data_IF_725776055604
#
_entry.id   IF_725776055604
#
_cell.length_a   1.000
_cell.length_b   1.000
_cell.length_c   1.000
_cell.angle_alpha   90.00
_cell.angle_beta   90.00
_cell.angle_gamma   90.00
#
_symmetry.space_group_name_H-M   'P 1'
#
loop_
_entity.id
_entity.type
_entity.pdbx_description
1 polymer ?
#
# COMPACT_ATOMS: atom_id res chain seq x y z
N UNK A 1 57.79 6.02 -9.80
CA UNK A 1 57.07 6.55 -8.93
C UNK A 1 55.54 5.94 -9.34
N UNK A 2 55.31 5.27 -8.83
CA UNK A 2 54.86 3.85 -7.29
C UNK A 2 53.14 4.95 -6.95
N UNK A 3 52.43 3.43 -6.92
CA UNK A 3 51.37 3.50 -6.65
C UNK A 3 50.13 3.90 -6.78
N UNK A 4 48.83 3.53 -6.77
CA UNK A 4 47.77 3.38 -7.74
C UNK A 4 46.38 3.29 -6.59
N UNK A 5 45.55 3.27 -7.74
CA UNK A 5 43.92 4.08 -6.77
C UNK A 5 43.05 2.82 -7.40
N UNK A 6 42.92 2.00 -6.75
CA UNK A 6 41.50 0.90 -6.64
C UNK A 6 40.42 1.20 -7.19
N UNK A 7 39.13 1.01 -8.43
CA UNK A 7 38.10 1.31 -8.54
C UNK A 7 37.52 0.52 -6.97
N UNK A 8 36.00 0.91 -6.40
CA UNK A 8 35.40 0.13 -5.28
C UNK A 8 34.34 -0.59 -5.57
N UNK A 9 35.52 -2.35 -6.28
CA UNK A 9 34.38 -3.50 -6.14
C UNK A 9 33.64 -3.23 -5.16
N UNK A 10 32.21 -2.41 -5.32
CA UNK A 10 31.17 -2.42 -4.80
C UNK A 10 30.38 -4.11 -5.16
N UNK A 11 30.93 -5.49 -4.10
CA UNK A 11 30.11 -6.54 -3.37
C UNK A 11 29.54 -6.53 -3.12
N UNK A 12 27.84 -6.33 -3.55
CA UNK A 12 26.45 -6.22 -2.20
C UNK A 12 26.36 -7.37 -1.66
N UNK A 13 26.65 -7.21 -0.84
CA UNK A 13 26.56 -9.07 0.09
C UNK A 13 24.82 -9.94 -0.29
N UNK A 14 24.98 -10.87 -0.81
CA UNK A 14 24.20 -11.74 -1.44
C UNK A 14 23.69 -11.97 -0.09
N UNK A 15 22.43 -11.35 0.45
CA UNK A 15 21.49 -11.75 1.55
C UNK A 15 20.86 -12.80 0.72
N UNK A 16 21.35 -13.73 1.44
CA UNK A 16 20.94 -15.19 2.16
C UNK A 16 19.42 -14.79 2.63
N UNK A 17 18.71 -14.86 2.12
CA UNK A 17 17.47 -15.11 2.39
C UNK A 17 17.05 -16.33 3.46
N UNK A 18 17.05 -16.63 4.37
CA UNK A 18 17.27 -17.35 5.73
C UNK A 18 15.75 -17.47 5.74
N UNK A 19 15.75 -18.66 5.42
CA UNK A 19 13.82 -19.18 5.49
C UNK A 19 13.43 -19.50 6.69
N UNK A 20 13.20 -17.95 7.17
CA UNK A 20 12.58 -18.31 8.82
C UNK A 20 10.82 -19.02 8.69
N UNK A 21 11.17 -20.07 8.27
CA UNK A 21 9.44 -20.57 8.92
C UNK A 21 9.47 -20.33 10.27
N UNK A 22 9.05 -19.43 10.65
CA UNK A 22 7.66 -20.18 11.63
C UNK A 22 6.36 -19.36 10.99
N UNK A 23 5.61 -20.13 9.76
CA UNK A 23 4.62 -19.06 9.22
C UNK A 23 3.44 -19.98 10.24
N UNK A 24 2.73 -18.89 11.29
CA UNK A 24 1.68 -19.12 11.89
C UNK A 24 0.35 -19.04 11.25
N UNK A 25 0.28 -19.70 10.13
CA UNK A 25 -0.82 -20.22 8.61
C UNK A 25 -1.99 -18.61 8.89
N UNK A 26 -1.68 -18.01 8.29
CA UNK A 26 -2.71 -16.90 7.78
C UNK A 26 -3.90 -17.48 7.31
N UNK A 27 -4.84 -17.85 7.61
CA UNK A 27 -6.00 -18.75 6.67
C UNK A 27 -6.81 -18.27 5.86
N UNK A 28 -7.17 -16.70 6.56
CA UNK A 28 -8.24 -16.08 6.03
C UNK A 28 -7.89 -14.68 5.73
N UNK A 29 -8.11 -13.79 4.72
CA UNK A 29 -7.70 -12.97 4.38
C UNK A 29 -8.95 -11.92 3.97
N UNK A 30 -8.97 -10.92 4.64
CA UNK A 30 -10.05 -9.65 4.44
C UNK A 30 -9.09 -8.88 3.14
N UNK A 31 -9.73 -8.37 2.10
CA UNK A 31 -9.50 -7.33 1.06
C UNK A 31 -9.94 -6.75 0.44
N UNK A 32 -10.49 -5.17 1.41
CA UNK A 32 -10.84 -4.02 0.55
C UNK A 32 -9.94 -4.17 -0.50
N UNK A 33 -11.17 -3.32 -1.43
CA UNK A 33 -11.06 -2.38 -2.58
C UNK A 33 -10.01 -4.04 -3.74
N UNK A 34 -10.56 -5.13 -3.55
CA UNK A 34 -10.21 -6.36 -3.89
C UNK A 34 -10.40 -5.93 -5.36
N UNK A 35 -11.48 -5.17 -6.39
CA UNK A 35 -11.80 -5.11 -7.25
C UNK A 35 -11.06 -4.03 -8.47
N UNK A 36 -10.11 -3.63 -7.53
CA UNK A 36 -9.46 -2.28 -8.09
C UNK A 36 -7.91 -3.04 -8.54
N UNK A 37 -7.10 -2.72 -8.82
CA UNK A 37 -5.74 -2.58 -10.02
C UNK A 37 -4.90 -3.30 -9.01
N UNK A 38 -4.80 -3.02 -7.62
CA UNK A 38 -3.23 -4.08 -6.86
C UNK A 38 -4.53 -4.69 -6.50
N UNK A 39 -5.96 -4.62 -5.97
CA UNK A 39 -6.65 -5.64 -4.97
C UNK A 39 -6.54 -6.92 -6.01
N UNK A 40 -6.74 -6.94 -7.51
CA UNK A 40 -7.09 -7.91 -8.53
C UNK A 40 -5.21 -8.84 -8.67
N UNK A 41 -3.85 -7.83 -8.05
CA UNK A 41 -2.75 -8.53 -8.22
C UNK A 41 -2.84 -9.67 -7.01
N UNK A 42 -3.10 -8.61 -5.82
CA UNK A 42 -2.88 -9.07 -4.45
C UNK A 42 -3.42 -10.62 -4.26
N UNK A 43 -4.74 -10.54 -5.04
CA UNK A 43 -6.12 -11.75 -4.98
C UNK A 43 -4.99 -12.72 -5.91
N UNK A 44 -4.61 -12.21 -7.22
CA UNK A 44 -3.78 -13.89 -7.88
C UNK A 44 -3.10 -14.37 -7.48
N UNK A 45 -1.91 -13.41 -6.30
CA UNK A 45 -0.83 -13.70 -5.16
C UNK A 45 -1.46 -14.66 -4.60
N UNK A 46 -2.42 -14.43 -3.67
CA UNK A 46 -3.30 -15.37 -2.53
C UNK A 46 -3.74 -16.59 -2.90
N UNK A 47 -4.01 -16.48 -4.02
CA UNK A 47 -5.08 -17.67 -4.86
C UNK A 47 -4.15 -18.69 -4.65
N UNK A 48 -2.91 -18.13 -5.02
CA UNK A 48 -1.62 -19.02 -5.70
C UNK A 48 -1.17 -19.80 -4.24
N UNK A 49 -1.17 -19.23 -3.28
CA UNK A 49 -0.91 -19.73 -1.82
C UNK A 49 -1.58 -20.61 -1.12
N UNK A 50 -1.25 -21.50 -0.90
CA UNK A 50 -2.08 -23.02 -0.42
C UNK A 50 -1.48 -22.26 1.18
N UNK A 51 -1.27 -21.45 2.04
CA UNK A 51 -1.12 -21.21 3.58
C UNK A 51 -2.81 -20.34 3.72
N UNK A 52 -3.04 -19.73 2.22
CA UNK A 52 -4.22 -18.85 2.51
C UNK A 52 -5.56 -19.67 2.00
N UNK A 53 -6.62 -20.48 2.97
CA UNK A 53 -7.73 -21.28 2.57
C UNK A 53 -8.55 -20.19 1.89
N UNK A 54 -8.75 -19.20 2.16
CA UNK A 54 -10.07 -17.95 1.61
C UNK A 54 -9.79 -16.55 2.22
N UNK A 55 -10.08 -15.86 0.92
CA UNK A 55 -10.13 -14.62 0.36
C UNK A 55 -11.47 -13.92 1.02
N UNK A 56 -12.08 -12.97 1.74
CA UNK A 56 -12.92 -12.14 1.81
C UNK A 56 -12.73 -10.99 1.06
N UNK A 57 -13.22 -10.87 -0.37
CA UNK A 57 -13.29 -9.53 -0.74
C UNK A 57 -14.76 -8.76 -0.85
N UNK A 58 -13.93 -7.32 -0.10
CA UNK A 58 -14.74 -6.51 -0.07
C UNK A 58 -14.82 -4.92 -0.93
N UNK A 59 -15.74 -4.58 -1.53
CA UNK A 59 -15.61 -3.89 -2.77
C UNK A 59 -16.80 -3.26 -3.00
N UNK A 60 -17.27 -2.37 -3.68
CA UNK A 60 -18.97 -0.94 -4.67
C UNK A 60 -18.87 -1.59 -5.94
N UNK A 61 -17.76 -2.71 -6.36
CA UNK A 61 -18.31 -2.51 -7.23
C UNK A 61 -17.74 -4.47 -7.76
N UNK A 62 -18.56 -5.13 -8.47
CA UNK A 62 -18.57 -6.39 -9.09
C UNK A 62 -17.09 -7.05 -9.04
N UNK A 63 -16.41 -7.89 -9.17
CA UNK A 63 -15.21 -8.31 -9.89
C UNK A 63 -15.55 -8.98 -11.20
N UNK A 64 -14.96 -8.78 -11.70
CA UNK A 64 -15.16 -9.41 -13.84
C UNK A 64 -15.38 -10.50 -13.48
N UNK A 65 -14.59 -11.05 -13.06
CA UNK A 65 -14.31 -12.93 -12.80
C UNK A 65 -14.29 -13.42 -11.36
N UNK A 66 -15.11 -14.48 -11.36
CA UNK A 66 -14.91 -15.26 -9.78
C UNK A 66 -13.60 -16.04 -9.88
N UNK A 67 -13.11 -16.18 -8.65
CA UNK A 67 -12.02 -16.77 -8.11
C UNK A 67 -12.11 -17.79 -7.50
N UNK A 68 -11.53 -18.86 -7.18
CA UNK A 68 -11.47 -19.91 -6.47
C UNK A 68 -11.58 -19.91 -4.93
N UNK A 69 -10.76 -18.92 -4.60
CA UNK A 69 -10.80 -18.92 -3.33
C UNK A 69 -11.51 -17.85 -2.58
N UNK A 70 -11.96 -17.16 -3.49
CA UNK A 70 -12.86 -15.32 -3.41
C UNK A 70 -14.10 -16.13 -2.98
N UNK A 71 -14.44 -15.06 -1.64
CA UNK A 71 -15.81 -15.01 -0.85
C UNK A 71 -16.19 -13.01 -1.29
N UNK A 72 -16.86 -12.90 -1.96
CA UNK A 72 -17.09 -11.74 -2.26
C UNK A 72 -18.49 -11.18 -1.45
N UNK A 73 -17.81 -9.80 -0.95
CA UNK A 73 -19.58 -9.09 -0.42
C UNK A 73 -19.24 -7.67 -1.07
N UNK A 74 -20.11 -7.35 -2.28
CA UNK A 74 -20.55 -6.03 -2.76
C UNK A 74 -20.97 -5.17 -1.74
N UNK A 75 -19.98 -4.28 -0.51
CA UNK A 75 -20.49 -3.43 -0.01
C UNK A 75 -18.95 -2.27 0.17
N UNK A 76 -19.38 -0.86 0.70
CA UNK A 76 -18.28 0.19 0.70
C UNK A 76 -17.95 -0.35 2.08
N UNK A 77 -16.69 0.56 1.99
CA UNK A 77 -16.00 0.85 3.73
C UNK A 77 -16.03 1.06 4.52
N UNK A 78 -17.58 2.21 3.97
CA UNK A 78 -18.39 2.87 5.24
C UNK A 78 -19.74 1.96 6.04
N UNK A 79 -19.34 0.74 4.85
CA UNK A 79 -20.84 -0.02 5.73
C UNK A 79 -21.29 -0.35 7.06
N UNK A 80 -22.07 -0.51 7.80
CA UNK A 80 -22.30 -0.60 9.42
C UNK A 80 -22.24 -2.49 9.36
N UNK A 81 -22.42 -3.27 8.49
CA UNK A 81 -21.91 -4.71 7.92
C UNK A 81 -20.70 -4.66 8.13
N UNK A 82 -19.75 -4.03 7.98
CA UNK A 82 -18.08 -4.82 7.80
C UNK A 82 -17.88 -5.63 9.01
N UNK A 83 -18.11 -5.30 10.16
CA UNK A 83 -17.84 -5.77 11.28
C UNK A 83 -18.25 -7.36 11.17
N UNK A 84 -19.44 -7.70 10.71
CA UNK A 84 -19.90 -8.85 10.24
C UNK A 84 -19.36 -9.41 9.59
N UNK A 85 -18.81 -9.00 8.56
CA UNK A 85 -18.14 -9.57 7.24
C UNK A 85 -16.29 -10.01 7.99
N UNK A 86 -15.82 -9.03 8.93
CA UNK A 86 -14.40 -9.43 9.51
C UNK A 86 -14.83 -10.86 10.31
N UNK A 87 -15.93 -11.43 10.78
CA UNK A 87 -15.82 -12.61 11.48
C UNK A 87 -14.96 -13.47 11.00
N UNK A 88 -14.04 -13.81 11.90
CA UNK A 88 -12.81 -15.27 11.62
C UNK A 88 -12.06 -14.86 10.52
N UNK A 89 -11.56 -13.52 10.28
CA UNK A 89 -10.64 -12.83 10.07
C UNK A 89 -9.25 -12.90 10.42
N UNK A 90 -8.28 -13.31 9.42
CA UNK A 90 -6.24 -13.28 10.35
C UNK A 90 -5.87 -12.07 9.83
N UNK A 91 -6.35 -11.78 8.83
CA UNK A 91 -5.54 -10.60 8.39
C UNK A 91 -6.27 -9.72 7.37
N UNK A 92 -6.01 -8.28 7.56
CA UNK A 92 -6.96 -7.14 6.60
C UNK A 92 -5.83 -6.51 6.26
N UNK A 93 -6.09 -6.61 4.62
CA UNK A 93 -5.33 -5.58 3.84
C UNK A 93 -6.24 -5.18 3.30
N UNK A 94 -5.87 -4.10 3.30
CA UNK A 94 -6.89 -2.76 3.19
C UNK A 94 -6.89 -1.85 1.87
N UNK A 95 -7.17 -2.27 1.06
CA UNK A 95 -6.93 -1.53 -0.35
C UNK A 95 -8.28 -0.47 -1.20
N UNK A 96 -8.90 -0.17 -0.16
CA UNK A 96 -10.16 0.54 -0.61
C UNK A 96 -9.37 1.94 -0.83
N UNK A 97 -9.40 2.68 -1.32
CA UNK A 97 -8.92 3.90 -0.87
C UNK A 97 -8.91 4.62 -2.53
N UNK A 98 -9.93 5.71 -2.84
CA UNK A 98 -10.06 6.90 -3.81
C UNK A 98 -8.84 7.75 -4.20
N UNK A 99 -8.05 7.36 -5.47
CA UNK A 99 -7.50 8.42 -6.39
C UNK A 99 -7.75 9.61 -6.66
N UNK A 100 -8.58 9.19 -7.34
CA UNK A 100 -8.81 10.42 -8.88
C UNK A 100 -9.56 11.62 -7.65
N UNK A 101 -9.39 12.76 -8.39
CA UNK A 101 -9.97 13.91 -7.92
C UNK A 101 -11.56 13.92 -8.40
N UNK A 102 -12.27 13.07 -7.62
CA UNK A 102 -13.96 13.17 -7.64
C UNK A 102 -14.10 14.79 -7.36
N UNK A 103 -14.91 15.32 -8.17
CA UNK A 103 -14.93 16.94 -7.99
C UNK A 103 -16.19 17.35 -6.37
N UNK A 104 -15.87 16.36 -5.70
CA UNK A 104 -16.91 15.56 -4.51
C UNK A 104 -15.88 15.56 -3.24
N UNK A 105 -14.78 16.17 -3.03
CA UNK A 105 -14.07 16.11 -1.65
C UNK A 105 -14.27 15.34 -0.60
N UNK A 106 -15.68 15.84 -0.09
CA UNK A 106 -15.94 14.99 0.83
C UNK A 106 -16.48 13.53 0.80
N UNK A 107 -16.98 13.57 -0.53
CA UNK A 107 -16.78 11.67 -0.46
C UNK A 107 -15.92 11.30 -0.55
N UNK A 108 -14.82 11.64 -0.97
CA UNK A 108 -13.47 11.05 -1.49
C UNK A 108 -13.29 10.92 0.17
N UNK A 109 -13.19 12.04 1.06
CA UNK A 109 -12.49 11.36 2.75
C UNK A 109 -13.74 10.66 3.53
N UNK A 110 -14.51 10.86 3.28
CA UNK A 110 -15.60 9.44 3.57
C UNK A 110 -15.11 8.59 3.15
N UNK A 111 -14.38 8.47 2.32
CA UNK A 111 -14.89 7.06 1.42
C UNK A 111 -12.98 6.66 2.52
N UNK A 112 -12.00 7.30 2.22
CA UNK A 112 -10.85 7.50 2.81
C UNK A 112 -10.06 7.60 3.77
N UNK A 113 -10.92 8.18 4.90
CA UNK A 113 -10.20 8.71 5.93
C UNK A 113 -11.33 7.96 7.12
N UNK A 114 -12.86 8.18 7.45
CA UNK A 114 -13.46 7.50 7.77
C UNK A 114 -13.94 6.18 7.23
N UNK A 115 -14.02 5.45 6.24
CA UNK A 115 -13.66 4.22 6.02
C UNK A 115 -12.49 3.54 6.31
N UNK A 116 -11.58 4.13 6.26
CA UNK A 116 -10.39 3.54 7.02
C UNK A 116 -10.61 3.21 8.05
N UNK A 117 -11.04 4.46 9.10
CA UNK A 117 -11.58 4.41 10.79
C UNK A 117 -12.59 3.46 10.75
N UNK A 118 -13.35 2.84 10.26
CA UNK A 118 -14.15 1.54 10.01
C UNK A 118 -13.97 0.51 9.86
N UNK A 119 -12.52 0.23 9.09
CA UNK A 119 -11.76 -0.73 8.75
C UNK A 119 -10.78 -0.96 9.52
N UNK A 120 -10.63 -0.16 10.61
CA UNK A 120 -9.74 -0.15 11.59
C UNK A 120 -10.01 -0.50 13.13
N UNK A 121 -11.86 -0.34 13.43
CA UNK A 121 -12.52 -0.47 14.14
C UNK A 121 -12.90 -2.11 14.49
N UNK A 122 -13.72 -2.35 12.96
CA UNK A 122 -14.22 -3.96 12.81
C UNK A 122 -13.01 -5.06 13.13
N UNK A 123 -11.62 -4.44 12.40
CA UNK A 123 -10.73 -5.35 12.90
C UNK A 123 -10.32 -5.61 14.28
N UNK A 124 -10.23 -4.29 14.89
CA UNK A 124 -9.97 -4.32 16.28
C UNK A 124 -10.99 -4.68 16.95
N UNK A 125 -12.06 -4.67 16.91
CA UNK A 125 -13.58 -5.59 17.56
C UNK A 125 -13.57 -7.17 17.37
N UNK A 126 -13.13 -7.87 16.24
CA UNK A 126 -12.66 -9.38 16.27
C UNK A 126 -11.39 -9.81 16.40
N UNK A 127 -10.31 -9.02 16.83
CA UNK A 127 -9.15 -8.76 17.24
C UNK A 127 -8.29 -9.82 16.53
N UNK A 128 -8.45 -9.02 14.94
CA UNK A 128 -7.39 -9.79 13.86
C UNK A 128 -5.83 -9.39 14.43
N UNK A 129 -4.91 -10.41 13.59
CA UNK A 129 -3.67 -10.85 13.93
C UNK A 129 -2.92 -9.41 12.92
N UNK A 130 -3.29 -9.34 12.47
CA UNK A 130 -2.61 -8.16 11.14
C UNK A 130 -3.06 -7.22 10.63
N UNK A 131 -3.07 -6.13 10.01
CA UNK A 131 -3.52 -5.23 8.79
C UNK A 131 -2.47 -4.56 8.24
N UNK A 132 -2.38 -4.84 6.69
CA UNK A 132 -1.59 -4.00 6.00
C UNK A 132 -2.30 -3.09 4.98
N UNK A 133 -1.47 -2.02 5.36
CA UNK A 133 -2.08 -0.78 4.54
C UNK A 133 -0.75 -0.24 3.16
N UNK A 134 -1.48 -0.05 2.20
CA UNK A 134 -0.47 0.37 1.33
C UNK A 134 -0.91 2.40 1.36
N UNK A 135 0.05 2.74 2.44
CA UNK A 135 0.16 4.52 1.92
C UNK A 135 1.36 4.97 0.34
N UNK A 136 1.56 5.67 1.08
CA UNK A 136 2.46 6.51 -0.44
C UNK A 136 3.36 7.49 -0.03
N UNK A 137 4.30 7.68 -1.00
CA UNK A 137 5.40 8.87 -0.66
C UNK A 137 4.79 10.07 -0.74
N UNK A 138 3.98 10.64 -1.08
CA UNK A 138 2.78 12.19 -1.22
C UNK A 138 3.04 12.14 0.40
N UNK A 139 2.86 11.16 0.95
CA UNK A 139 3.32 11.33 2.78
C UNK A 139 4.21 12.24 3.03
N UNK A 140 4.86 12.49 2.68
CA UNK A 140 6.20 12.82 2.40
C UNK A 140 6.31 14.78 2.11
N UNK A 141 5.49 14.43 1.25
CA UNK A 141 5.03 16.16 0.37
C UNK A 141 6.34 16.35 -0.44
N UNK A 142 6.24 17.38 -1.64
CA UNK A 142 7.04 17.69 -2.36
C UNK A 142 7.50 19.10 -2.03
N UNK A 143 8.87 19.39 -1.63
CA UNK A 143 9.42 20.29 -0.70
C UNK A 143 10.67 20.58 -0.88
N UNK A 144 11.45 21.23 -1.42
CA UNK A 144 13.01 21.52 -2.15
C UNK A 144 14.17 21.77 -1.13
N UNK A 145 13.45 21.41 0.83
CA UNK A 145 14.37 21.03 1.60
C UNK A 145 13.79 19.63 2.04
N UNK A 146 13.24 18.97 1.61
CA UNK A 146 13.45 17.89 1.78
C UNK A 146 15.07 16.65 1.80
N UNK A 147 15.15 16.36 2.69
CA UNK A 147 16.49 15.29 2.54
C UNK A 147 16.53 14.48 1.28
N UNK A 148 17.54 13.88 0.67
CA UNK A 148 17.61 13.02 -0.39
C UNK A 148 19.03 11.94 0.06
N UNK A 149 18.43 10.82 0.18
CA UNK A 149 17.39 9.89 0.06
C UNK A 149 15.97 10.03 0.92
N UNK A 150 14.35 10.53 0.87
CA UNK A 150 13.95 10.13 1.75
C UNK A 150 13.90 8.57 2.49
N UNK A 151 13.75 8.66 4.17
CA UNK A 151 13.47 7.43 4.55
C UNK A 151 12.35 7.54 5.35
N UNK A 152 11.95 6.22 6.26
CA UNK A 152 10.72 6.14 7.13
C UNK A 152 10.76 6.70 8.10
N UNK A 153 11.88 7.60 8.54
CA UNK A 153 12.02 8.33 9.78
C UNK A 153 11.97 10.18 9.05
N UNK A 154 11.99 10.39 7.61
CA UNK A 154 11.50 11.60 6.86
C UNK A 154 10.29 12.23 7.60
N UNK A 155 10.09 13.26 7.76
CA UNK A 155 9.12 14.53 8.17
C UNK A 155 7.64 14.36 7.53
N UNK A 156 6.85 13.81 8.13
CA UNK A 156 5.64 13.70 7.45
C UNK A 156 5.00 14.94 6.57
N UNK A 157 4.91 15.47 5.72
CA UNK A 157 4.80 17.12 5.10
C UNK A 157 3.90 17.33 3.92
N UNK A 158 3.11 16.17 3.73
CA UNK A 158 2.24 16.38 2.47
C UNK A 158 1.85 17.14 2.35
N UNK A 159 1.31 17.70 0.83
CA UNK A 159 1.06 19.40 0.61
C UNK A 159 -0.69 19.32 0.52
N UNK A 160 -1.15 19.65 0.99
CA UNK A 160 -2.67 20.29 2.54
C UNK A 160 -3.13 20.67 0.65
N UNK A 161 -3.12 20.76 -0.35
CA UNK A 161 -3.90 21.41 -1.66
C UNK A 161 -3.64 20.01 -2.74
N UNK A 162 -3.31 19.06 -2.06
CA UNK A 162 -3.37 17.80 -2.80
C UNK A 162 -4.08 16.51 -2.02
N UNK A 163 -5.61 16.77 -1.71
CA UNK A 163 -5.99 16.09 -1.00
C UNK A 163 -5.80 14.70 -1.06
N UNK A 164 -5.32 13.70 -2.31
CA UNK A 164 -4.69 11.94 -1.95
C UNK A 164 -3.67 12.54 -0.90
N UNK A 165 -2.55 13.18 -0.78
CA UNK A 165 -1.80 13.33 0.09
C UNK A 165 -2.15 13.42 1.50
N UNK A 166 -2.91 14.44 1.53
CA UNK A 166 -4.06 15.04 2.69
C UNK A 166 -4.69 13.40 2.89
N UNK A 167 -5.11 13.05 2.71
CA UNK A 167 -5.72 12.04 3.05
C UNK A 167 -5.08 10.46 3.86
N UNK A 168 -3.98 10.55 2.47
CA UNK A 168 -3.24 9.40 3.10
C UNK A 168 -2.48 9.91 4.49
N UNK A 169 -1.86 10.74 4.81
CA UNK A 169 -2.03 11.47 6.07
C UNK A 169 -2.60 11.12 6.86
N UNK A 170 -3.82 11.51 7.05
CA UNK A 170 -4.73 11.50 7.93
C UNK A 170 -4.87 9.75 8.29
N UNK A 171 -5.30 9.45 7.01
CA UNK A 171 -5.35 7.63 7.47
C UNK A 171 -3.93 6.88 8.20
N UNK A 172 -2.57 7.87 8.03
CA UNK A 172 -1.54 7.23 8.35
C UNK A 172 -1.49 7.48 10.43
N UNK A 173 -2.30 8.90 10.45
CA UNK A 173 -2.39 9.43 11.66
C UNK A 173 -3.45 8.71 12.70
N UNK A 174 -4.43 7.77 11.74
CA UNK A 174 -5.12 7.20 12.61
C UNK A 174 -4.47 5.39 12.28
N UNK A 175 -3.64 5.01 11.75
CA UNK A 175 -2.96 3.98 11.38
C UNK A 175 -2.37 4.00 12.99
N UNK A 176 -1.37 5.10 13.13
CA UNK A 176 -0.46 5.52 14.35
C UNK A 176 -1.32 5.42 15.81
N UNK A 177 -2.69 5.68 15.88
CA UNK A 177 -3.29 6.13 16.95
C UNK A 177 -3.78 4.36 17.09
N UNK A 178 -3.84 3.96 16.18
CA UNK A 178 -4.48 2.00 16.09
C UNK A 178 -3.46 1.32 16.79
N UNK A 179 -2.20 1.48 16.11
CA UNK A 179 -1.06 0.55 16.89
C UNK A 179 -1.07 0.94 18.08
N UNK A 180 -1.26 2.17 18.60
CA UNK A 180 -0.66 2.51 20.11
C UNK A 180 -1.50 1.74 21.16
N UNK A 181 -3.05 1.54 19.86
CA UNK A 181 -4.24 1.29 20.91
C UNK A 181 -4.51 0.06 21.26
N UNK A 182 -3.55 -0.94 19.98
CA UNK A 182 -3.62 -2.24 19.78
C UNK A 182 -2.33 -3.02 19.57
N UNK A 183 -1.58 -2.81 20.50
CA UNK A 183 0.11 -2.83 20.18
C UNK A 183 0.14 -4.58 19.72
N UNK A 184 -0.98 -5.28 20.34
CA UNK A 184 -0.47 -6.76 19.96
C UNK A 184 -1.07 -6.82 18.26
N UNK A 185 -1.65 -5.88 17.83
CA UNK A 185 -1.80 -6.16 16.33
C UNK A 185 -0.90 -5.92 15.48
N UNK A 186 -0.05 -6.69 14.85
CA UNK A 186 0.58 -6.32 13.37
C UNK A 186 -0.29 -5.20 12.83
N UNK A 187 1.09 -4.33 12.48
CA UNK A 187 0.33 -3.02 11.31
C UNK A 187 1.27 -2.80 10.63
N UNK A 188 1.63 -3.10 9.09
CA UNK A 188 2.21 -2.90 8.35
C UNK A 188 2.14 -1.88 7.26
N UNK A 189 2.64 -0.70 7.27
CA UNK A 189 2.31 0.20 6.37
C UNK A 189 3.48 0.53 5.59
N UNK A 190 2.94 0.31 3.62
CA UNK A 190 3.88 0.56 3.05
C UNK A 190 3.84 1.65 2.21
N UNK A 191 4.72 2.82 2.40
CA UNK A 191 5.04 4.27 2.00
C UNK A 191 5.44 4.10 0.21
N UNK A 192 4.67 3.37 -0.25
CA UNK A 192 5.01 3.24 -1.92
C UNK A 192 5.51 4.31 -2.48
N UNK A 193 6.72 4.60 -3.45
CA UNK A 193 6.57 5.19 -4.56
C UNK A 193 5.66 4.94 -5.59
N UNK A 194 5.60 5.98 -6.62
CA UNK A 194 4.74 6.19 -7.61
C UNK A 194 4.60 4.56 -8.33
N UNK A 195 3.35 4.35 -7.99
CA UNK A 195 3.06 2.60 -8.56
C UNK A 195 2.58 2.76 -9.95
N UNK A 196 3.20 1.96 -10.62
CA UNK A 196 3.25 2.21 -12.42
C UNK A 196 3.05 0.73 -12.93
N UNK A 197 2.53 0.14 -13.84
CA UNK A 197 2.14 -0.95 -14.57
C UNK A 197 1.15 -1.07 -15.78
N UNK A 198 0.91 -1.94 -16.52
CA UNK A 198 -0.28 -2.02 -17.03
C UNK A 198 -1.32 -2.34 -16.77
N UNK A 199 -1.71 -2.28 -15.72
CA UNK A 199 -3.21 -2.16 -14.69
C UNK A 199 -3.27 -1.22 -14.54
N UNK A 200 -2.79 0.01 -14.03
CA UNK A 200 -2.89 1.20 -13.13
C UNK A 200 -2.87 2.18 -13.68
N UNK A 201 -4.28 2.87 -13.46
CA UNK A 201 -4.61 3.98 -14.17
C UNK A 201 -4.35 4.88 -12.90
N UNK A 202 -3.16 6.22 -13.48
CA UNK A 202 -3.42 7.37 -11.90
C UNK A 202 -3.16 8.56 -13.13
N UNK A 203 -2.15 9.33 -12.66
CA UNK A 203 -2.11 10.79 -12.61
C UNK A 203 -1.09 10.80 -13.70
N UNK A 204 0.07 9.65 -13.34
CA UNK A 204 1.37 9.58 -13.66
C UNK A 204 1.45 8.88 -15.23
N UNK A 205 0.51 7.99 -15.08
CA UNK A 205 0.19 6.86 -16.18
C UNK A 205 -0.31 7.38 -17.51
N UNK A 206 -1.31 8.26 -17.09
CA UNK A 206 -2.07 8.95 -17.78
C UNK A 206 -1.17 9.92 -18.70
N UNK A 207 -0.11 10.76 -17.48
CA UNK A 207 0.60 12.10 -18.05
C UNK A 207 1.64 11.05 -19.24
N UNK A 208 2.11 9.88 -18.83
CA UNK A 208 3.09 9.38 -19.58
C UNK A 208 3.10 8.61 -20.94
N UNK A 209 1.77 8.47 -20.81
CA UNK A 209 0.60 7.61 -21.94
C UNK A 209 0.38 9.01 -22.77
N UNK A 210 0.47 10.22 -22.90
CA UNK A 210 0.03 11.24 -23.66
C UNK A 210 0.75 11.38 -24.32
N UNK A 211 0.00 12.22 -25.70
CA UNK A 211 1.33 12.67 -26.60
C UNK A 211 1.73 13.24 -26.82
N UNK A 212 1.79 14.35 -25.86
CA UNK A 212 2.84 15.43 -25.33
C UNK A 212 2.99 15.82 -23.93
N UNK A 213 3.79 15.37 -23.07
CA UNK A 213 4.14 15.85 -21.63
C UNK A 213 4.55 16.87 -21.68
N UNK A 214 3.86 18.34 -20.71
CA UNK A 214 3.80 19.03 -20.17
C UNK A 214 4.97 19.14 -19.08
N UNK A 215 6.40 19.70 -19.17
CA UNK A 215 7.29 19.67 -18.27
C UNK A 215 7.06 21.28 -17.47
N UNK A 216 8.19 21.58 -16.53
CA UNK A 216 8.25 22.48 -16.21
C UNK A 216 10.16 22.77 -16.61
N UNK A 217 9.93 24.20 -17.48
CA UNK A 217 11.38 24.61 -18.37
C UNK A 217 12.56 24.89 -16.97
N UNK A 218 13.28 23.85 -17.58
CA UNK A 218 14.53 24.03 -16.37
C UNK A 218 14.75 23.64 -14.83
N UNK A 219 13.45 22.25 -14.84
CA UNK A 219 13.28 22.03 -13.16
C UNK A 219 13.02 19.90 -14.06
N UNK A 220 13.58 19.68 -13.47
CA UNK A 220 14.08 17.87 -13.90
C UNK A 220 14.04 17.34 -12.17
N UNK A 221 12.70 16.72 -11.66
CA UNK A 221 12.64 16.32 -10.60
C UNK A 221 12.74 15.23 -10.87
N UNK A 222 13.52 13.95 -10.06
CA UNK A 222 13.90 13.12 -9.43
C UNK A 222 12.47 12.13 -9.20
N UNK A 223 12.14 11.54 -10.30
CA UNK A 223 10.65 10.39 -10.23
C UNK A 223 11.02 9.00 -9.81
N UNK A 224 10.85 8.49 -8.87
CA UNK A 224 10.77 7.16 -8.27
C UNK A 224 9.41 6.15 -9.18
N UNK A 225 9.64 5.53 -9.23
CA UNK A 225 8.45 4.63 -9.42
C UNK A 225 8.72 3.26 -9.26
N UNK A 226 7.83 2.59 -9.04
CA UNK A 226 7.62 0.72 -8.86
C UNK A 226 6.67 -0.15 -8.96
N UNK A 227 6.69 -0.83 -9.77
CA UNK A 227 5.87 -2.29 -10.22
C UNK A 227 4.64 -2.50 -9.36
N UNK A 228 4.04 -2.20 -9.84
CA UNK A 228 2.24 -3.08 -9.15
C UNK A 228 2.47 -4.45 -9.03
N UNK A 229 3.37 -5.05 -9.49
CA UNK A 229 3.81 -6.49 -8.92
C UNK A 229 4.63 -6.27 -8.13
N UNK A 230 5.28 -5.44 -8.11
CA UNK A 230 6.08 -5.57 -6.47
C UNK A 230 5.60 -5.08 -5.38
N UNK A 231 4.50 -4.11 -5.65
CA UNK A 231 3.77 -3.36 -4.39
C UNK A 231 3.30 -4.95 -3.79
N UNK A 232 2.17 -5.78 -5.26
CA UNK A 232 1.32 -6.79 -4.69
C UNK A 232 2.22 -7.98 -3.65
N UNK A 233 3.32 -7.92 -4.57
CA UNK A 233 4.29 -9.05 -4.03
C UNK A 233 4.55 -8.81 -2.59
N UNK A 234 5.06 -7.57 -2.06
CA UNK A 234 5.29 -7.00 -0.99
C UNK A 234 4.26 -6.96 0.52
N UNK A 235 2.70 -6.66 -0.08
CA UNK A 235 1.60 -6.97 -0.02
C UNK A 235 1.30 -8.71 0.71
N UNK A 236 1.64 -9.08 -0.11
CA UNK A 236 1.38 -10.83 -0.40
C UNK A 236 2.72 -11.29 1.05
N UNK A 237 3.59 -10.74 0.81
CA UNK A 237 4.95 -11.06 2.13
C UNK A 237 4.09 -10.62 3.21
N UNK A 238 3.59 -9.03 3.13
CA UNK A 238 3.32 -8.43 4.87
C UNK A 238 1.97 -9.28 5.15
N UNK A 239 1.08 -10.16 4.55
CA UNK A 239 0.50 -11.14 5.06
C UNK A 239 0.96 -12.15 5.36
N UNK A 240 2.10 -13.16 4.42
CA UNK A 240 3.02 -14.14 5.59
C UNK A 240 4.15 -13.69 6.63
N UNK A 241 4.26 -12.65 6.93
CA UNK A 241 5.43 -12.77 7.80
C UNK A 241 5.03 -11.05 8.85
N UNK A 242 5.57 -11.60 10.27
CA UNK A 242 5.32 -10.52 10.36
C UNK A 242 5.94 -9.06 10.77
N UNK A 243 5.76 -8.36 9.76
CA UNK A 243 6.12 -6.70 9.31
C UNK A 243 5.71 -5.79 10.20
N UNK A 244 5.58 -5.63 11.29
CA UNK A 244 5.14 -4.60 12.14
C UNK A 244 6.38 -3.19 11.44
N UNK A 245 5.35 -2.27 11.80
CA UNK A 245 5.99 -1.15 10.75
C UNK A 245 5.80 -0.44 9.51
N UNK A 246 6.53 0.62 9.43
CA UNK A 246 6.46 1.63 8.16
C UNK A 246 7.76 1.40 7.24
N UNK A 247 7.63 1.24 6.26
CA UNK A 247 8.19 0.59 5.43
C UNK A 247 8.35 1.27 4.16
N UNK A 248 9.15 2.11 3.47
CA UNK A 248 9.28 2.70 2.00
C UNK A 248 9.30 1.42 1.08
N UNK A 249 8.63 1.56 0.00
CA UNK A 249 8.68 0.83 -1.28
C UNK A 249 9.11 1.60 -2.36
N UNK A 250 10.12 1.44 -2.95
CA UNK A 250 10.82 1.65 -4.08
C UNK A 250 11.68 0.81 -5.14
N UNK A 251 12.05 1.42 -6.00
CA UNK A 251 13.08 0.54 -6.77
C UNK A 251 14.08 1.84 -5.97
N UNK A 252 15.04 1.13 -6.55
CA UNK A 252 16.83 1.84 -6.17
C UNK A 252 17.32 3.24 -6.52
N UNK A 253 16.60 3.09 -7.58
CA UNK A 253 16.48 4.54 -8.74
C UNK A 253 15.65 5.24 -8.80
N UNK A 254 15.87 6.56 -9.68
CA UNK A 254 14.93 7.17 -9.80
C UNK A 254 15.00 7.36 -11.39
N UNK A 255 14.20 8.41 -12.10
CA UNK A 255 14.07 9.05 -13.53
C UNK A 255 14.81 10.34 -13.55
N UNK A 256 15.35 10.98 -14.46
CA UNK A 256 15.74 12.56 -14.21
C UNK A 256 15.74 13.12 -15.86
#
# INVERSE_FOLDING_TARGET
>A
MDRPSREPSYSLPRMRVRAFYDAHNVSVVAVTGVTGYLGRRVLDLLESDDGVQRVIGIDSEEPVAGSPKLEFHLLDVRDARLGKIFVGVDCVVHLAFQHDPIRDEERMRSINVEGTANVLEAAAAIGVRKIVYPSSAAVYGAHADNDFPLTESSPLRANEDFAFAAHKLETERLLDTFRTAHPDIVVTVFRSAIVFGPSVENFVSRLMEAPRITTVRGYEPPLQLVHEDDVASAIALAVKTDLHGIYNLAADGWLS
#
